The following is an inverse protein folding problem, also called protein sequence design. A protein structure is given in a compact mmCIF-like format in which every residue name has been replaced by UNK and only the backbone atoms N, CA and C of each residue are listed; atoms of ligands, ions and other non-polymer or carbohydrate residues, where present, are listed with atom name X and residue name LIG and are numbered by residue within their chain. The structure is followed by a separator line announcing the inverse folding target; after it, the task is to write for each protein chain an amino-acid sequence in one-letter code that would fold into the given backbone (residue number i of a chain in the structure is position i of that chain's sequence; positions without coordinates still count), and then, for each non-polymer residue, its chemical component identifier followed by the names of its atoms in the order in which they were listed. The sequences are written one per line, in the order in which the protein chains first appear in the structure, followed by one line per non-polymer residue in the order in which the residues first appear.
data_IF_668098999222
#
_entry.id   IF_668098999222
#
_cell.length_a   1.000
_cell.length_b   1.000
_cell.length_c   1.000
_cell.angle_alpha   90.00
_cell.angle_beta   90.00
_cell.angle_gamma   90.00
#
_symmetry.space_group_name_H-M   'P 1'
#
loop_
_entity.id
_entity.type
_entity.pdbx_description
1 polymer ?
#
# COMPACT_ATOMS: atom_id res chain seq x y z
N UNK A 1 -14.80 -2.82 -15.43
CA UNK A 1 -12.88 -3.47 -15.51
C UNK A 1 -12.07 -3.19 -14.25
N UNK A 2 -11.58 -4.10 -13.93
CA UNK A 2 -10.97 -3.96 -12.32
C UNK A 2 -9.55 -2.96 -12.40
N UNK A 3 -9.02 -2.96 -13.55
CA UNK A 3 -7.96 -1.62 -13.63
C UNK A 3 -8.80 0.08 -14.16
N UNK A 4 -8.10 0.91 -13.77
CA UNK A 4 -8.30 2.13 -14.07
C UNK A 4 -7.11 2.30 -14.54
N UNK A 5 -7.47 4.04 -15.39
CA UNK A 5 -6.00 3.78 -15.94
C UNK A 5 -5.37 5.29 -14.93
N UNK A 6 -4.02 5.34 -15.12
CA UNK A 6 -3.37 6.20 -13.72
C UNK A 6 -3.70 7.62 -14.26
N UNK A 7 -4.16 8.15 -12.76
CA UNK A 7 -5.03 9.22 -12.47
C UNK A 7 -3.29 9.94 -10.95
N UNK A 8 -3.50 11.18 -11.31
CA UNK A 8 -2.88 12.38 -10.30
C UNK A 8 -3.53 12.32 -9.35
N UNK A 9 -5.08 12.21 -9.37
CA UNK A 9 -5.51 12.15 -8.17
C UNK A 9 -5.71 10.98 -7.22
N UNK A 10 -5.02 9.97 -7.24
CA UNK A 10 -4.71 9.25 -6.28
C UNK A 10 -3.62 9.73 -5.64
N UNK A 11 -2.74 10.60 -6.10
CA UNK A 11 -1.79 11.18 -5.51
C UNK A 11 -1.98 12.30 -4.26
N UNK A 12 -3.76 12.96 -4.53
CA UNK A 12 -4.44 14.17 -3.81
C UNK A 12 -5.13 13.10 -2.86
N UNK A 13 -5.54 11.73 -3.27
CA UNK A 13 -6.33 10.92 -2.20
C UNK A 13 -5.43 10.30 -1.32
N UNK A 14 -4.26 10.00 -1.37
CA UNK A 14 -3.19 9.40 -0.79
C UNK A 14 -2.72 10.61 0.22
N UNK A 15 -2.59 12.26 0.26
CA UNK A 15 -2.14 13.36 0.61
C UNK A 15 -3.49 13.65 1.75
N UNK A 16 -4.83 13.19 1.31
CA UNK A 16 -6.03 13.84 1.89
C UNK A 16 -6.07 12.79 3.47
N UNK A 17 -5.71 11.51 3.03
CA UNK A 17 -5.70 10.01 4.39
C UNK A 17 -4.83 10.75 4.90
N UNK A 18 -3.41 10.60 4.46
CA UNK A 18 -2.03 10.93 5.53
C UNK A 18 -2.51 12.14 6.29
N UNK A 19 -3.30 13.56 6.20
CA UNK A 19 -3.57 14.42 6.44
C UNK A 19 -4.49 14.04 8.03
N UNK A 20 -5.48 13.25 7.20
CA UNK A 20 -6.56 12.40 8.52
C UNK A 20 -5.93 12.03 9.54
N UNK A 21 -4.92 10.97 9.22
CA UNK A 21 -4.21 10.27 10.23
C UNK A 21 -3.01 11.40 10.86
N UNK A 22 -2.25 11.89 9.98
CA UNK A 22 -1.24 12.77 10.62
C UNK A 22 -2.34 13.32 11.93
N UNK A 23 -3.09 14.05 12.03
CA UNK A 23 -3.59 15.01 13.47
C UNK A 23 -4.00 13.93 14.27
N UNK A 24 -4.18 12.47 14.10
CA UNK A 24 -4.68 11.77 15.31
C UNK A 24 -2.96 11.04 16.17
N UNK A 25 -2.57 11.31 15.46
CA UNK A 25 -0.85 10.33 15.86
C UNK A 25 0.13 11.44 16.24
N UNK A 26 -0.21 12.65 16.10
CA UNK A 26 0.50 13.83 17.23
C UNK A 26 1.19 13.37 18.15
N UNK A 27 2.38 13.77 18.52
CA UNK A 27 3.41 13.32 19.42
C UNK A 27 4.16 11.89 19.25
N UNK A 28 3.81 11.28 18.52
CA UNK A 28 4.34 9.80 18.14
C UNK A 28 5.54 10.04 17.19
N UNK A 29 6.66 9.88 17.17
CA UNK A 29 7.51 9.08 16.00
C UNK A 29 7.11 8.19 14.91
N UNK A 30 6.71 8.77 13.89
CA UNK A 30 6.25 7.62 12.71
C UNK A 30 6.69 8.47 11.41
N UNK A 31 6.95 7.87 10.26
CA UNK A 31 6.24 8.45 8.68
C UNK A 31 4.89 7.04 8.20
N UNK A 32 4.51 8.09 6.83
CA UNK A 32 3.72 7.68 6.49
C UNK A 32 3.85 7.61 4.87
N UNK A 33 4.13 6.83 4.35
CA UNK A 33 4.63 6.47 2.94
C UNK A 33 3.14 5.96 1.90
N UNK A 34 3.17 6.69 0.28
CA UNK A 34 2.31 6.15 -0.04
C UNK A 34 2.90 5.03 -1.11
N UNK A 35 2.55 3.87 -0.89
CA UNK A 35 2.89 2.69 -1.70
C UNK A 35 2.22 1.59 -2.29
N UNK A 36 2.35 0.78 -3.18
CA UNK A 36 1.93 -0.20 -4.00
C UNK A 36 1.41 0.68 -5.21
N UNK A 37 0.99 0.24 -6.20
CA UNK A 37 0.67 0.26 -7.97
C UNK A 37 -0.08 1.99 -7.85
N UNK A 38 -0.47 2.29 -6.64
CA UNK A 38 -1.47 3.84 -7.02
C UNK A 38 0.00 4.85 -6.46
N UNK A 39 0.93 4.28 -6.09
CA UNK A 39 1.76 5.42 -5.68
C UNK A 39 2.90 5.46 -6.82
N UNK A 40 2.87 4.73 -8.27
CA UNK A 40 3.93 4.83 -9.51
C UNK A 40 3.25 5.27 -10.31
N UNK A 41 3.76 7.15 -10.77
CA UNK A 41 3.06 7.53 -11.77
C UNK A 41 3.08 6.69 -12.69
N UNK A 42 2.26 7.13 -14.09
CA UNK A 42 1.87 6.43 -15.40
C UNK A 42 1.19 4.69 -14.98
N UNK A 43 0.96 4.34 -13.95
CA UNK A 43 1.04 2.81 -13.54
C UNK A 43 -0.41 2.60 -13.84
N UNK A 44 -1.26 1.80 -14.57
CA UNK A 44 -2.70 1.76 -14.29
C UNK A 44 -2.88 0.65 -13.38
N UNK A 45 -4.12 0.73 -12.35
CA UNK A 45 -3.96 0.16 -11.20
C UNK A 45 -5.67 0.07 -10.62
N UNK A 46 -5.75 -0.84 -9.59
CA UNK A 46 -7.39 -1.00 -8.83
C UNK A 46 -6.78 0.51 -8.24
N UNK A 47 -8.15 1.32 -8.07
CA UNK A 47 -8.39 2.90 -7.65
C UNK A 47 -8.38 2.31 -5.79
N UNK A 48 -7.30 1.71 -5.03
CA UNK A 48 -7.37 1.64 -4.20
C UNK A 48 -5.75 1.99 -3.71
N UNK A 49 -5.70 2.94 -2.59
CA UNK A 49 -4.52 3.60 -1.89
C UNK A 49 -4.06 2.97 -1.39
N UNK A 50 -2.97 2.09 -0.87
CA UNK A 50 -1.96 1.56 0.12
C UNK A 50 -1.18 2.49 0.63
N UNK A 51 -0.99 2.55 1.92
CA UNK A 51 -0.31 3.32 3.14
C UNK A 51 0.24 2.49 3.74
N UNK A 52 1.92 2.54 4.06
CA UNK A 52 2.27 2.02 5.43
C UNK A 52 2.23 3.69 5.83
N UNK A 53 2.24 2.97 7.47
CA UNK A 53 2.37 3.70 8.48
C UNK A 53 3.30 3.58 9.58
N UNK A 54 4.92 4.25 9.51
CA UNK A 54 6.21 3.23 9.46
C UNK A 54 6.45 3.87 11.03
N UNK A 55 7.25 3.37 12.13
CA UNK A 55 7.46 3.35 13.27
C UNK A 55 8.63 2.87 13.79
N UNK A 56 9.71 3.63 14.58
CA UNK A 56 11.01 3.05 14.71
C UNK A 56 11.04 2.42 15.96
N UNK A 57 10.34 2.87 16.97
CA UNK A 57 10.43 1.90 18.56
C UNK A 57 9.33 1.42 18.55
N UNK A 58 9.23 0.23 18.86
CA UNK A 58 8.07 -1.29 19.19
C UNK A 58 6.77 -0.43 20.54
N UNK A 59 8.00 0.23 20.92
CA UNK A 59 6.69 0.78 21.85
C UNK A 59 6.18 2.24 21.27
N UNK A 60 6.08 2.15 20.42
CA UNK A 60 5.16 3.56 19.65
C UNK A 60 4.06 2.48 19.20
N UNK A 61 4.16 1.45 18.86
CA UNK A 61 2.99 0.21 18.27
C UNK A 61 1.92 0.47 18.62
N UNK A 62 1.49 0.22 20.09
CA UNK A 62 0.49 -0.04 20.94
C UNK A 62 -0.29 1.46 20.90
N UNK A 63 0.75 2.98 20.96
CA UNK A 63 0.08 4.47 21.25
C UNK A 63 -0.22 4.40 19.47
N UNK A 64 0.14 4.19 17.99
CA UNK A 64 -0.41 4.09 16.96
C UNK A 64 -1.87 2.97 17.06
N UNK A 65 -1.99 2.07 17.43
CA UNK A 65 -2.78 1.27 17.27
C UNK A 65 -4.22 2.14 17.84
N UNK A 66 -4.07 2.36 19.52
CA UNK A 66 -4.98 3.07 19.83
C UNK A 66 -5.73 4.68 19.37
N UNK A 67 -4.46 5.52 18.70
CA UNK A 67 -5.14 6.60 18.50
C UNK A 67 -5.64 6.13 16.72
N UNK A 68 -5.41 4.99 16.16
CA UNK A 68 -6.27 4.47 14.83
C UNK A 68 -7.39 4.07 15.37
N UNK A 69 -7.60 3.23 16.48
CA UNK A 69 -9.00 3.05 16.98
C UNK A 69 -10.17 4.17 16.73
N UNK A 70 -9.22 5.46 17.42
CA UNK A 70 -10.18 6.51 18.08
C UNK A 70 -10.30 7.31 16.41
N UNK A 71 -9.78 6.74 15.72
CA UNK A 71 -10.00 7.32 14.05
C UNK A 71 -10.97 6.35 13.60
N UNK A 72 -11.56 5.22 14.02
CA UNK A 72 -12.28 4.38 13.35
C UNK A 72 -11.88 3.21 12.98
N UNK A 73 -10.16 3.04 13.10
CA UNK A 73 -10.11 1.80 12.58
C UNK A 73 -10.28 0.55 13.78
N UNK A 74 -9.69 -0.54 12.86
CA UNK A 74 -9.83 -1.83 13.96
C UNK A 74 -8.45 -2.41 13.43
N UNK A 75 -7.57 -3.03 14.56
CA UNK A 75 -7.07 -3.95 14.00
C UNK A 75 -6.78 -5.18 13.94
N UNK A 76 -6.63 -5.64 12.30
CA UNK A 76 -6.97 -7.04 11.60
C UNK A 76 -5.80 -8.26 11.54
N UNK A 77 -4.84 -7.75 12.61
CA UNK A 77 -3.99 -9.00 12.60
C UNK A 77 -3.16 -8.68 11.55
N UNK A 78 -2.14 -8.89 11.47
CA UNK A 78 -0.80 -9.34 10.24
C UNK A 78 -0.81 -9.90 9.33
N UNK A 79 -2.18 -10.67 9.30
CA UNK A 79 -2.93 -11.48 7.81
C UNK A 79 -1.54 -12.76 7.02
N UNK A 80 -0.99 -13.06 8.53
CA UNK A 80 0.15 -14.14 7.73
C UNK A 80 1.64 -13.32 7.49
N UNK A 81 1.33 -11.90 7.46
CA UNK A 81 2.88 -11.70 6.97
C UNK A 81 3.33 -11.12 8.59
N UNK A 82 4.66 -11.25 8.43
CA UNK A 82 5.66 -10.63 10.04
C UNK A 82 5.54 -9.25 9.50
N UNK A 83 5.40 -8.62 10.76
CA UNK A 83 5.45 -7.24 11.22
C UNK A 83 5.28 -6.14 10.25
N UNK A 84 4.06 -6.42 9.41
CA UNK A 84 2.92 -5.82 8.97
C UNK A 84 1.56 -5.88 9.16
N UNK A 85 1.07 -4.71 9.86
CA UNK A 85 -0.43 -4.72 10.88
C UNK A 85 -1.32 -4.43 9.93
N UNK A 86 -2.31 -5.14 9.44
CA UNK A 86 -3.48 -4.68 8.74
C UNK A 86 -4.21 -3.52 9.46
N UNK A 87 -4.97 -2.43 9.33
CA UNK A 87 -6.25 -1.69 10.01
C UNK A 87 -6.92 -1.95 8.79
N UNK A 88 -8.49 -1.83 9.36
CA UNK A 88 -9.72 -1.86 8.64
C UNK A 88 -10.73 -0.65 9.34
N UNK A 89 -11.63 0.03 8.45
CA UNK A 89 -12.55 0.63 8.91
C UNK A 89 -13.93 -0.40 8.92
N UNK A 90 -14.29 -0.24 10.19
CA UNK A 90 -15.63 -1.11 10.40
C UNK A 90 -16.94 0.22 10.36
N UNK A 91 -16.65 1.17 10.29
CA UNK A 91 -17.80 2.20 9.92
C UNK A 91 -18.38 3.02 11.74
N UNK A 92 -18.09 2.55 12.49
CA UNK A 92 -18.17 2.67 13.62
C UNK A 92 -18.42 3.81 14.26
N UNK A 93 -16.98 5.00 13.94
CA UNK A 93 -16.90 6.17 13.09
C UNK A 93 -16.96 6.63 11.87
N UNK A 94 -17.41 8.01 11.71
CA UNK A 94 -17.51 8.50 10.64
C UNK A 94 -16.31 9.31 9.98
N UNK A 95 -15.86 9.34 9.01
CA UNK A 95 -14.61 10.23 8.82
C UNK A 95 -15.05 10.26 7.17
N UNK A 96 -15.18 11.61 6.63
CA UNK A 96 -15.65 11.75 5.20
C UNK A 96 -14.40 11.75 4.27
N UNK A 97 -13.46 11.47 4.98
CA UNK A 97 -12.41 11.42 3.43
C UNK A 97 -11.69 9.71 4.09
N UNK A 98 -11.88 9.41 4.83
CA UNK A 98 -11.18 8.43 5.09
C UNK A 98 -12.38 7.14 4.80
N UNK A 99 -13.80 7.58 5.05
CA UNK A 99 -14.79 6.48 4.24
C UNK A 99 -14.86 6.68 2.99
N UNK A 100 -14.54 7.63 1.81
CA UNK A 100 -15.21 7.70 0.89
C UNK A 100 -13.55 7.30 -0.20
N UNK A 101 -12.50 7.52 0.60
CA UNK A 101 -11.28 7.80 -0.41
C UNK A 101 -11.13 5.64 -0.19
N UNK A 102 -11.09 4.46 -1.07
CA UNK A 102 -10.96 3.40 -0.66
C UNK A 102 -9.01 2.93 -0.27
N UNK A 103 -9.21 2.55 0.68
CA UNK A 103 -7.58 2.52 0.75
C UNK A 103 -7.24 1.06 1.62
N UNK A 104 -6.00 0.88 1.54
CA UNK A 104 -5.24 -0.41 2.69
C UNK A 104 -4.62 0.12 3.35
N UNK A 105 -4.56 0.19 5.38
CA UNK A 105 -3.74 0.77 5.60
C UNK A 105 -2.89 -0.31 6.52
N UNK A 106 -2.05 -0.22 6.52
CA UNK A 106 -0.67 -0.77 7.03
C UNK A 106 0.20 -0.39 8.10
N UNK A 107 0.63 -1.05 9.09
CA UNK A 107 1.76 -0.27 10.23
C UNK A 107 2.90 -1.30 10.13
N UNK A 108 3.71 -0.78 10.45
CA UNK A 108 5.23 -1.19 10.28
C UNK A 108 6.25 -0.83 11.09
N UNK A 109 7.13 -1.72 11.62
CA UNK A 109 8.58 -1.10 12.16
C UNK A 109 9.51 -0.95 11.30
N UNK A 110 10.07 -0.05 11.41
CA UNK A 110 11.33 0.34 10.71
C UNK A 110 12.15 -1.18 10.22
N UNK A 111 12.84 -0.99 9.02
CA UNK A 111 13.11 -2.57 8.74
C UNK A 111 12.59 -3.65 8.48
N UNK A 112 11.38 -3.47 8.62
CA UNK A 112 10.36 -4.72 8.50
C UNK A 112 10.98 -4.98 7.09
N UNK A 113 10.71 -6.62 6.95
CA UNK A 113 10.76 -7.45 5.07
C UNK A 113 9.29 -6.70 4.25
N UNK A 114 8.76 -6.69 5.44
CA UNK A 114 7.00 -6.14 4.28
C UNK A 114 7.35 -4.68 3.65
N UNK A 115 8.06 -3.74 4.87
CA UNK A 115 7.99 -2.39 4.25
C UNK A 115 9.17 -2.09 3.16
N UNK A 116 10.21 -2.81 3.55
CA UNK A 116 11.50 -3.07 2.54
C UNK A 116 10.59 -3.38 0.90
N UNK A 117 10.10 -4.70 1.45
CA UNK A 117 9.30 -4.86 -0.09
C UNK A 117 8.48 -3.72 -0.85
N UNK A 118 7.63 -2.94 -0.08
CA UNK A 118 6.93 -2.09 -0.36
C UNK A 118 7.60 -0.89 -0.89
N UNK A 119 8.84 -0.28 -0.25
CA UNK A 119 9.36 0.78 -1.15
C UNK A 119 10.58 0.59 -1.70
N UNK A 120 11.24 -0.62 -1.90
CA UNK A 120 12.02 -0.93 -3.60
C UNK A 120 11.17 -1.24 -4.71
N UNK A 121 9.82 -1.80 -4.30
CA UNK A 121 9.37 -2.11 -5.63
C UNK A 121 8.85 -0.91 -6.03
N UNK A 122 8.37 -0.19 -5.80
CA UNK A 122 7.81 1.04 -5.59
C UNK A 122 8.49 1.93 -6.36
N UNK A 123 9.98 2.00 -5.54
CA UNK A 123 11.22 2.89 -6.23
C UNK A 123 11.67 2.57 -7.27
N UNK A 124 11.72 0.93 -7.89
CA UNK A 124 12.31 0.72 -8.96
C UNK A 124 11.06 0.56 -10.22
N UNK A 125 9.94 0.80 -9.94
CA UNK A 125 8.84 1.11 -10.72
C UNK A 125 8.80 2.39 -11.22
N UNK A 126 9.11 3.11 -10.40
CA UNK A 126 9.40 4.60 -10.80
C UNK A 126 10.40 5.45 -11.57
N UNK A 127 11.95 4.44 -11.10
CA UNK A 127 12.76 4.70 -12.40
C UNK A 127 13.20 4.06 -13.30
N UNK A 128 12.10 2.86 -13.51
CA UNK A 128 12.47 2.21 -14.56
C UNK A 128 11.14 2.04 -15.25
N UNK A 129 11.41 2.50 -16.89
CA UNK A 129 10.29 2.59 -17.32
C UNK A 129 9.60 0.97 -18.17
N UNK A 130 10.81 0.28 -18.62
CA UNK A 130 10.52 -1.36 -19.04
C UNK A 130 9.58 -2.30 -17.73
N UNK A 131 10.14 -1.78 -16.73
CA UNK A 131 9.39 -2.00 -15.69
C UNK A 131 8.20 -2.71 -15.29
N UNK A 132 8.06 -0.71 -15.39
CA UNK A 132 6.27 -0.56 -15.27
C UNK A 132 5.70 -0.61 -16.10
N UNK A 133 5.97 -0.95 -17.29
CA UNK A 133 5.04 -1.22 -18.41
C UNK A 133 4.91 -2.83 -18.47
N UNK A 134 6.28 -3.73 -18.38
CA UNK A 134 5.83 -4.88 -17.96
C UNK A 134 5.20 -5.70 -16.90
N UNK A 135 5.15 -4.65 -15.91
CA UNK A 135 3.82 -5.06 -14.68
C UNK A 135 2.95 -4.66 -14.98
N UNK A 136 2.69 -3.31 -16.22
CA UNK A 136 0.97 -3.03 -16.39
C UNK A 136 0.65 -3.86 -17.31
N UNK A 137 1.12 -4.77 -18.46
CA UNK A 137 1.04 -5.73 -19.08
C UNK A 137 0.45 -6.95 -18.35
N UNK A 138 1.46 -7.09 -17.47
CA UNK A 138 0.82 -8.49 -16.29
C UNK A 138 -0.37 -8.58 -15.96
N UNK A 139 -0.66 -7.02 -14.99
CA UNK A 139 -1.61 -6.75 -14.75
C UNK A 139 -2.83 -6.99 -15.46
N UNK A 140 -2.89 -6.67 -16.96
CA UNK A 140 -3.78 -6.39 -17.62
C UNK A 140 -4.44 -8.12 -18.22
N UNK A 141 -3.23 -8.79 -18.32
CA UNK A 141 -3.02 -10.41 -18.86
C UNK A 141 -3.65 -10.99 -17.83
N UNK A 142 -3.52 -10.88 -16.43
CA UNK A 142 -4.43 -11.32 -15.25
C UNK A 142 -5.58 -10.80 -14.84
N UNK A 143 -6.31 -9.11 -15.09
CA UNK A 143 -7.42 -8.86 -15.04
C UNK A 143 -8.46 -9.30 -16.02
N UNK A 144 -8.20 -9.74 -17.72
CA UNK A 144 -8.17 -10.46 -18.62
C UNK A 144 -8.63 -11.68 -17.83
N UNK A 145 -7.85 -12.87 -17.68
CA UNK A 145 -7.97 -14.02 -17.40
C UNK A 145 -8.58 -14.51 -16.13
N UNK A 146 -9.11 -13.35 -15.04
CA UNK A 146 -9.80 -12.89 -13.67
C UNK A 146 -11.53 -12.59 -14.60
N UNK A 147 -11.52 -12.62 -15.77
CA UNK A 147 -13.02 -12.15 -16.59
C UNK A 147 -13.45 -11.00 -15.81
N UNK A 148 -12.61 -9.84 -15.15
CA UNK A 148 -12.51 -8.87 -14.25
C UNK A 148 -13.39 -8.68 -13.26
N UNK A 149 -13.00 -9.99 -12.55
CA UNK A 149 -13.09 -10.26 -11.40
C UNK A 149 -12.47 -9.94 -10.27
N UNK A 150 -12.89 -9.45 -9.30
CA UNK A 150 -12.42 -8.35 -7.98
C UNK A 150 -11.39 -9.39 -7.08
N UNK A 151 -11.73 -10.59 -6.45
CA UNK A 151 -11.34 -11.42 -5.94
C UNK A 151 -10.74 -12.65 -6.58
N UNK A 152 -10.94 -13.33 -7.61
CA UNK A 152 -10.08 -13.68 -8.70
C UNK A 152 -8.97 -13.02 -9.31
N UNK A 153 -9.09 -11.75 -9.83
CA UNK A 153 -7.75 -11.26 -10.02
C UNK A 153 -6.88 -11.00 -8.89
N UNK A 154 -7.17 -10.66 -7.30
CA UNK A 154 -6.24 -9.93 -6.51
C UNK A 154 -5.65 -11.89 -6.39
N UNK A 155 -6.51 -12.91 -6.19
CA UNK A 155 -5.40 -14.25 -6.39
C UNK A 155 -4.67 -14.66 -7.16
N UNK A 156 -4.72 -14.39 -8.65
CA UNK A 156 -4.01 -14.54 -9.67
C UNK A 156 -3.17 -13.70 -9.47
N UNK A 157 -3.04 -12.65 -8.91
CA UNK A 157 -1.92 -11.15 -9.29
C UNK A 157 -0.99 -12.02 -7.76
N UNK A 158 -1.61 -12.62 -6.61
CA UNK A 158 -0.79 -13.11 -5.57
C UNK A 158 0.25 -14.10 -6.38
N UNK A 159 -0.20 -15.01 -6.99
CA UNK A 159 0.19 -16.18 -7.56
C UNK A 159 1.37 -16.06 -8.73
N UNK A 160 1.19 -15.04 -9.48
CA UNK A 160 1.93 -14.74 -10.79
C UNK A 160 2.72 -13.38 -10.44
N UNK A 161 2.62 -12.51 -9.67
CA UNK A 161 3.12 -11.27 -9.44
C UNK A 161 4.35 -11.43 -9.35
N UNK A 162 4.62 -12.46 -8.01
CA UNK A 162 6.03 -12.23 -6.71
C UNK A 162 7.34 -12.19 -7.23
N UNK A 163 6.96 -13.15 -8.36
CA UNK A 163 8.61 -13.67 -8.70
C UNK A 163 8.75 -12.24 -9.81
N UNK A 164 8.34 -11.85 -10.28
CA UNK A 164 8.44 -10.44 -10.93
C UNK A 164 8.86 -8.99 -9.90
N UNK A 165 7.98 -9.26 -9.13
CA UNK A 165 8.30 -8.34 -7.85
C UNK A 165 9.80 -8.52 -7.45
N UNK A 166 9.81 -10.15 -6.90
CA UNK A 166 11.12 -10.08 -5.65
C UNK A 166 12.20 -9.73 -6.98
N UNK A 167 12.14 -9.77 -8.08
CA UNK A 167 13.46 -9.96 -9.09
C UNK A 167 13.59 -8.67 -9.24
N UNK A 168 12.99 -7.82 -8.98
CA UNK A 168 13.07 -5.84 -9.23
C UNK A 168 13.50 -5.42 -7.92
N UNK A 169 13.01 -5.65 -6.73
CA UNK A 169 13.67 -5.47 -5.47
C UNK A 169 14.97 -5.91 -5.46
N UNK A 170 15.40 -7.10 -5.61
CA UNK A 170 16.47 -7.51 -5.71
C UNK A 170 17.60 -6.64 -6.62
N UNK A 171 17.22 -6.57 -7.70
CA UNK A 171 17.72 -5.46 -8.72
C UNK A 171 18.26 -4.14 -8.04
N UNK A 172 16.46 -3.26 -7.83
CA UNK A 172 16.82 -2.15 -6.55
C UNK A 172 17.92 -1.74 -5.24
N UNK A 173 18.27 -3.31 -4.25
CA UNK A 173 19.11 -3.28 -3.52
C UNK A 173 20.65 -3.05 -4.35
N UNK A 174 20.85 -3.66 -5.23
CA UNK A 174 21.84 -3.90 -6.30
C UNK A 174 22.63 -2.61 -6.39
N UNK A 175 21.22 -1.78 -6.93
CA UNK A 175 21.96 -0.36 -7.37
C UNK A 175 21.84 0.67 -6.12
N UNK A 176 21.52 0.40 -5.02
CA UNK A 176 21.97 0.98 -4.08
C UNK A 176 22.37 1.20 -3.05
N UNK A 177 23.76 0.07 -2.91
CA UNK A 177 25.17 -0.53 -2.19
C UNK A 177 26.05 0.79 -2.78
#
# INVERSE_FOLDING_TARGET
MVLEKYTSNWVNNFTNIKREIEIHLDGIDYCIEHIGSTSVPHLDSKPIIDIDIIYPDTSDFEKIKVRLEKLGYYHNGNQGIQDRDVFKRNGNLTNKVLDTIKHHLYVCPVGSKALERHILSRNFLRKNEWARLKYQQMKYDLAEKANQDRKTYATLKELYSNDFIDSIIEAEKIYHV
#
